data_IF_935245606483
#
_entry.id   IF_935245606483
#
_cell.length_a   1.000
_cell.length_b   1.000
_cell.length_c   1.000
_cell.angle_alpha   90.00
_cell.angle_beta   90.00
_cell.angle_gamma   90.00
#
_symmetry.space_group_name_H-M   'P 1'
#
loop_
_entity.id
_entity.type
_entity.pdbx_description
1 polymer ?
#
# COMPACT_ATOMS: atom_id res chain seq x y z
N UNK A 1 2.96 17.41 -5.91
CA UNK A 1 2.19 16.20 -6.59
C UNK A 1 2.84 16.07 -7.95
N UNK A 2 3.88 15.62 -7.70
CA UNK A 2 4.75 15.18 -8.85
C UNK A 2 4.20 13.92 -9.50
N UNK A 3 4.23 14.57 -10.91
CA UNK A 3 3.10 13.32 -12.05
C UNK A 3 4.04 12.00 -12.17
N UNK A 4 5.59 11.91 -11.81
CA UNK A 4 6.01 10.81 -11.76
C UNK A 4 5.76 9.52 -11.54
N UNK A 5 4.95 9.71 -10.07
CA UNK A 5 4.33 8.65 -9.23
C UNK A 5 3.42 8.12 -10.15
N UNK A 6 2.28 8.71 -10.74
CA UNK A 6 1.13 8.07 -11.89
C UNK A 6 1.29 6.95 -12.81
N UNK A 7 2.58 7.34 -13.41
CA UNK A 7 2.55 5.62 -14.25
C UNK A 7 3.17 5.29 -13.67
N UNK A 8 3.60 4.22 -12.21
CA UNK A 8 4.04 3.15 -11.71
C UNK A 8 2.84 2.47 -11.02
N UNK A 9 1.92 2.87 -10.80
CA UNK A 9 0.37 2.42 -10.03
C UNK A 9 0.57 2.47 -8.59
N UNK A 10 1.83 3.00 -8.01
CA UNK A 10 1.94 3.17 -6.96
C UNK A 10 1.23 4.75 -6.51
N UNK A 11 0.54 5.45 -6.78
CA UNK A 11 -0.40 6.57 -6.24
C UNK A 11 -1.58 6.13 -5.42
N UNK A 12 -1.06 6.14 -4.39
CA UNK A 12 -2.72 5.78 -3.52
C UNK A 12 -3.65 7.10 -3.93
N UNK A 13 -4.74 6.76 -3.91
CA UNK A 13 -6.00 7.55 -4.13
C UNK A 13 -6.08 8.91 -3.42
N UNK A 14 -6.70 9.91 -3.49
CA UNK A 14 -7.19 10.93 -2.87
C UNK A 14 -7.93 10.44 -1.75
N UNK A 15 -7.42 11.26 -0.39
CA UNK A 15 -7.93 10.36 0.96
C UNK A 15 -7.10 9.16 1.13
N UNK A 16 -6.21 8.54 0.81
CA UNK A 16 -6.03 6.90 1.21
C UNK A 16 -5.21 7.33 2.79
N UNK A 17 -5.50 6.75 3.02
CA UNK A 17 -4.92 6.50 4.98
C UNK A 17 -4.12 5.64 4.67
N UNK A 18 -2.75 5.41 5.52
CA UNK A 18 -1.55 4.41 5.32
C UNK A 18 -0.82 5.14 6.61
N UNK A 19 -0.19 3.32 7.29
CA UNK A 19 0.91 3.73 8.13
C UNK A 19 1.75 1.80 8.40
N UNK A 20 2.54 1.82 9.65
CA UNK A 20 3.01 0.72 9.90
C UNK A 20 2.71 0.66 10.94
N UNK A 21 3.40 -0.50 11.90
CA UNK A 21 3.58 -1.16 13.29
C UNK A 21 4.59 -1.55 13.09
N UNK A 22 5.58 -2.20 14.14
CA UNK A 22 6.57 -2.50 14.68
C UNK A 22 7.37 -3.52 14.27
N UNK A 23 6.67 -4.71 14.26
CA UNK A 23 6.78 -6.04 13.57
C UNK A 23 6.90 -6.16 12.06
N UNK A 24 6.86 -4.69 11.13
CA UNK A 24 6.78 -4.76 9.65
C UNK A 24 5.14 -4.52 9.35
N UNK A 25 4.15 -4.56 10.38
CA UNK A 25 2.84 -4.46 9.67
C UNK A 25 3.04 -3.34 9.18
N UNK A 26 1.95 -3.33 7.72
CA UNK A 26 1.94 -2.27 6.65
C UNK A 26 0.01 -2.33 6.33
N UNK A 27 -0.57 -0.92 6.53
CA UNK A 27 -1.89 -1.14 6.01
C UNK A 27 -2.22 -0.03 5.57
N UNK A 28 -3.02 0.00 4.70
CA UNK A 28 -3.87 1.41 4.28
C UNK A 28 -5.60 1.45 4.26
N UNK A 29 -5.72 2.29 4.02
CA UNK A 29 -7.12 2.52 3.77
C UNK A 29 -7.84 3.28 2.76
N UNK A 30 -8.27 3.25 1.65
CA UNK A 30 -8.95 3.32 0.44
C UNK A 30 -10.17 3.94 0.18
N UNK A 31 -10.66 5.04 0.13
CA UNK A 31 -11.91 5.49 0.08
C UNK A 31 -12.29 5.61 -1.34
N UNK A 32 -11.58 5.28 -2.55
CA UNK A 32 -12.03 5.83 -3.89
C UNK A 32 -12.15 4.32 -4.29
N UNK A 33 -11.40 3.52 -3.87
CA UNK A 33 -12.17 1.71 -4.12
C UNK A 33 -12.59 1.56 -3.16
N UNK A 34 -12.63 1.71 -1.55
CA UNK A 34 -13.83 1.48 -0.69
C UNK A 34 -12.62 0.13 -0.61
N UNK A 35 -11.20 0.18 -0.10
CA UNK A 35 -10.84 -1.03 0.18
C UNK A 35 -10.12 -0.85 1.73
N UNK A 36 -10.01 -1.64 2.42
CA UNK A 36 -8.78 -1.88 3.23
C UNK A 36 -7.55 -3.15 3.19
N UNK A 37 -6.80 -2.57 2.82
CA UNK A 37 -5.98 -3.38 2.99
C UNK A 37 -4.53 -3.81 4.02
N UNK A 38 -4.65 -5.20 4.82
CA UNK A 38 -4.04 -4.95 5.87
C UNK A 38 -2.95 -6.24 5.56
N UNK A 39 -1.27 -5.94 5.69
CA UNK A 39 -0.03 -7.22 5.52
C UNK A 39 0.25 -7.50 6.96
N UNK A 40 0.10 -7.80 7.64
CA UNK A 40 0.85 -8.54 8.67
C UNK A 40 1.94 -9.73 8.52
N UNK A 41 3.14 -8.93 8.94
CA UNK A 41 3.96 -9.19 8.52
C UNK A 41 4.97 -9.84 10.76
N UNK A 42 5.53 -11.08 10.49
CA UNK A 42 6.31 -11.25 11.82
C UNK A 42 8.28 -10.70 11.34
N UNK A 43 7.97 -10.07 11.66
CA UNK A 43 9.58 -9.79 10.72
C UNK A 43 10.15 -8.17 11.36
N UNK A 44 11.37 -8.40 11.65
CA UNK A 44 12.25 -6.93 12.55
C UNK A 44 12.84 -6.48 11.60
N UNK A 45 13.59 -5.23 11.35
CA UNK A 45 15.10 -4.95 11.24
C UNK A 45 15.12 -4.96 9.52
N UNK A 46 14.22 -5.66 8.56
CA UNK A 46 14.29 -5.48 7.34
C UNK A 46 14.59 -3.95 6.29
N UNK A 47 15.41 -3.71 6.23
CA UNK A 47 15.97 -2.41 5.54
C UNK A 47 15.37 -1.91 3.79
N UNK A 48 15.30 -3.14 3.37
CA UNK A 48 15.21 -3.38 1.94
C UNK A 48 13.36 -4.08 1.63
N UNK A 49 12.59 -4.17 3.04
CA UNK A 49 11.36 -4.48 2.94
C UNK A 49 10.30 -3.94 1.46
N UNK A 50 10.42 -4.22 0.33
CA UNK A 50 9.51 -3.88 -0.90
C UNK A 50 7.54 -4.14 -0.90
N UNK A 51 7.56 -5.10 0.17
CA UNK A 51 6.13 -5.79 0.27
C UNK A 51 5.41 -5.06 0.28
N UNK A 52 5.19 -3.64 1.16
CA UNK A 52 4.14 -2.84 1.50
C UNK A 52 3.41 -2.18 0.07
N UNK A 53 4.13 -1.67 -0.80
CA UNK A 53 4.14 -0.92 -1.70
C UNK A 53 3.80 -1.93 -3.18
N UNK A 54 4.16 -2.77 -2.81
CA UNK A 54 4.07 -4.08 -4.05
C UNK A 54 2.38 -4.55 -3.91
N UNK A 55 2.56 -4.79 -2.43
CA UNK A 55 0.96 -5.86 -1.67
C UNK A 55 -0.41 -4.66 -2.31
N UNK A 56 -0.12 -3.33 -2.47
CA UNK A 56 -0.86 -1.80 -2.53
C UNK A 56 -1.12 -2.43 -4.46
N UNK A 57 -0.19 -2.36 -4.62
CA UNK A 57 -0.58 -2.70 -6.32
C UNK A 57 -0.68 -3.58 -7.11
N UNK A 58 -0.53 -4.64 -6.07
CA UNK A 58 -1.39 -6.11 -6.61
C UNK A 58 -2.91 -6.10 -5.91
N UNK A 59 -3.21 -5.65 -4.75
CA UNK A 59 -4.47 -5.60 -4.34
C UNK A 59 -5.28 -4.58 -5.18
N UNK A 60 -4.51 -3.32 -5.71
CA UNK A 60 -5.39 -2.29 -6.82
C UNK A 60 -5.47 -2.97 -8.31
N UNK A 61 -4.56 -3.94 -8.83
CA UNK A 61 -4.63 -4.91 -9.71
C UNK A 61 -5.69 -6.02 -9.95
N UNK A 62 -5.79 -6.21 -8.44
CA UNK A 62 -7.05 -7.22 -8.66
C UNK A 62 -8.43 -7.00 -8.11
N UNK A 63 -8.43 -5.46 -7.97
CA UNK A 63 -9.80 -5.04 -8.05
C UNK A 63 -10.50 -4.68 -9.60
N UNK A 64 -11.24 -5.19 -9.69
CA UNK A 64 -12.33 -5.15 -10.76
C UNK A 64 -13.15 -4.16 -11.03
N UNK A 65 -12.46 -3.09 -12.25
CA UNK A 65 -13.72 -2.13 -12.33
C UNK A 65 -14.79 -2.23 -13.45
#
# INVERSE_FOLDING_TARGET
>A
LDDKGAGMGGRSSEGTFEWGGYFNTQYFADPVENVIGILMKQTQDTWSDETGWKFRLLVGQAIDD
#
